data_IF_121627603679
#
_entry.id   IF_121627603679
#
_cell.length_a   1.000
_cell.length_b   1.000
_cell.length_c   1.000
_cell.angle_alpha   90.00
_cell.angle_beta   90.00
_cell.angle_gamma   90.00
#
_symmetry.space_group_name_H-M   'P 1'
#
loop_
_entity.id
_entity.type
_entity.pdbx_description
1 polymer ?
#
# COMPACT_ATOMS: atom_id res chain seq x y z
N UNK A 1 19.07 -11.37 -0.77
CA UNK A 1 17.58 -11.12 0.44
C UNK A 1 17.17 -12.69 -0.06
N UNK A 2 17.29 -13.64 0.93
CA UNK A 2 16.04 -14.26 0.87
C UNK A 2 14.65 -14.40 0.54
N UNK A 3 13.82 -15.31 0.09
CA UNK A 3 12.39 -15.91 0.47
C UNK A 3 12.10 -15.09 2.14
N UNK A 4 12.39 -15.97 3.15
CA UNK A 4 12.19 -15.99 4.25
C UNK A 4 12.47 -14.64 4.75
N UNK A 5 13.91 -13.48 4.05
CA UNK A 5 14.32 -12.46 4.93
C UNK A 5 13.38 -10.98 4.00
N UNK A 6 12.59 -11.72 2.77
CA UNK A 6 11.38 -10.82 2.55
C UNK A 6 10.25 -11.40 3.08
N UNK A 7 9.89 -12.20 3.23
CA UNK A 7 8.77 -12.54 4.22
C UNK A 7 8.55 -11.98 5.72
N UNK A 8 9.79 -11.83 6.42
CA UNK A 8 10.13 -11.59 7.33
C UNK A 8 9.69 -9.72 7.97
N UNK A 9 10.44 -9.24 6.76
CA UNK A 9 10.33 -7.50 6.32
C UNK A 9 9.31 -7.13 6.42
N UNK A 10 8.26 -7.74 5.41
CA UNK A 10 6.71 -7.85 5.33
C UNK A 10 6.41 -7.83 6.40
N UNK A 11 6.34 -8.72 7.32
CA UNK A 11 5.63 -8.71 8.62
C UNK A 11 5.96 -8.01 9.71
N UNK A 12 7.26 -7.48 9.82
CA UNK A 12 8.07 -6.82 10.77
C UNK A 12 7.78 -4.81 10.16
N UNK A 13 6.78 -4.91 8.89
CA UNK A 13 6.27 -3.70 8.55
C UNK A 13 5.12 -3.33 8.81
N UNK A 14 5.22 -1.98 10.03
CA UNK A 14 4.21 -0.95 10.11
C UNK A 14 3.37 -0.57 9.16
N UNK A 15 3.97 -0.31 8.29
CA UNK A 15 3.69 0.32 6.93
C UNK A 15 4.54 -0.36 5.68
N UNK A 16 3.14 -0.65 4.96
CA UNK A 16 3.84 -1.11 3.19
C UNK A 16 3.32 -0.18 2.23
N UNK A 17 3.88 0.77 1.48
CA UNK A 17 3.25 1.67 0.24
C UNK A 17 3.98 0.44 -1.01
N UNK A 18 3.43 0.96 -2.11
CA UNK A 18 3.20 -0.24 -3.63
C UNK A 18 2.82 0.97 -4.49
N UNK A 19 3.52 0.41 -5.69
CA UNK A 19 2.60 0.89 -6.67
C UNK A 19 1.58 -0.29 -6.86
N UNK A 20 0.25 0.30 -7.98
CA UNK A 20 -0.48 -0.99 -8.15
C UNK A 20 0.14 -1.87 -9.52
N UNK A 21 0.51 -3.24 -9.06
CA UNK A 21 0.47 -4.20 -9.66
C UNK A 21 2.08 -4.87 -9.22
N UNK A 22 3.22 -4.06 -8.11
CA UNK A 22 4.59 -4.05 -7.93
C UNK A 22 4.24 -4.95 -7.30
N UNK A 23 3.72 -6.03 -7.13
CA UNK A 23 4.20 -7.26 -6.11
C UNK A 23 3.41 -6.92 -4.99
N UNK A 24 2.56 -6.12 -4.90
CA UNK A 24 1.60 -5.72 -3.42
C UNK A 24 0.80 -6.91 -2.75
N UNK A 25 0.86 -8.14 -3.76
CA UNK A 25 0.43 -9.65 -3.13
C UNK A 25 0.94 -9.78 -1.87
N UNK A 26 2.45 -9.51 -1.73
CA UNK A 26 2.88 -9.52 -0.79
C UNK A 26 2.56 -9.17 0.85
N UNK A 27 1.15 -8.29 0.87
CA UNK A 27 0.07 -7.91 1.92
C UNK A 27 -1.02 -9.09 2.33
N UNK A 28 -0.41 -10.60 1.77
CA UNK A 28 -1.18 -11.16 2.06
C UNK A 28 0.05 -12.04 3.26
N UNK A 29 1.11 -11.87 3.43
CA UNK A 29 1.95 -12.07 4.57
C UNK A 29 1.78 -10.93 5.66
N UNK A 30 1.44 -9.69 5.43
CA UNK A 30 1.26 -8.68 6.35
C UNK A 30 0.25 -9.18 7.83
N UNK A 31 0.86 -8.59 8.43
CA UNK A 31 0.09 -8.50 10.36
C UNK A 31 -0.80 -7.60 10.32
N UNK A 32 -1.92 -7.96 11.34
CA UNK A 32 -2.99 -6.68 11.35
C UNK A 32 -2.74 -5.65 11.75
N UNK A 33 -1.62 -5.44 12.14
CA UNK A 33 -0.92 -3.77 12.68
C UNK A 33 -0.50 -2.98 11.48
N UNK A 34 -0.31 -3.83 10.12
CA UNK A 34 0.10 -2.91 8.94
C UNK A 34 -0.91 -2.26 8.20
N UNK A 35 -0.43 -0.44 8.26
CA UNK A 35 -1.20 -0.09 7.32
C UNK A 35 -0.96 -0.24 5.78
N UNK A 36 -1.43 -0.17 4.63
CA UNK A 36 -1.36 -0.36 3.40
C UNK A 36 -1.75 0.80 2.43
N UNK A 37 -0.48 1.54 2.09
CA UNK A 37 -0.92 2.02 0.91
C UNK A 37 -0.97 2.22 -0.63
N UNK A 38 -1.59 2.38 -1.27
CA UNK A 38 -1.69 1.78 -2.45
C UNK A 38 -1.25 2.82 -3.69
N UNK A 39 -0.27 3.26 -4.76
CA UNK A 39 -0.47 4.09 -5.86
C UNK A 39 -0.85 3.24 -6.75
N UNK A 40 -2.20 4.05 -7.59
CA UNK A 40 -3.06 4.04 -8.27
C UNK A 40 -2.76 4.27 -9.45
N UNK A 41 -2.93 4.33 -10.59
CA UNK A 41 -2.82 4.78 -11.49
C UNK A 41 -4.56 4.65 -12.15
N UNK A 42 -5.04 5.81 -12.56
CA UNK A 42 -6.36 6.00 -12.91
C UNK A 42 -6.66 4.50 -14.56
N UNK A 43 -5.30 4.56 -15.20
CA UNK A 43 -5.70 3.68 -16.19
C UNK A 43 -5.74 1.93 -15.42
N UNK A 44 -5.38 1.56 -14.49
CA UNK A 44 -5.20 0.37 -14.39
C UNK A 44 -6.40 -0.06 -12.27
N UNK A 45 -7.15 0.67 -12.35
CA UNK A 45 -8.09 0.67 -11.35
C UNK A 45 -8.20 -0.63 -11.05
N UNK A 46 -7.97 -1.74 -10.23
CA UNK A 46 -8.83 -3.02 -10.25
C UNK A 46 -8.89 -2.67 -8.63
N UNK A 47 -9.81 -3.68 -7.79
CA UNK A 47 -9.67 -3.59 -6.72
C UNK A 47 -9.42 -4.80 -5.34
N UNK A 48 -8.15 -5.34 -6.48
CA UNK A 48 -7.84 -6.73 -5.71
C UNK A 48 -7.30 -6.54 -4.64
N UNK A 49 -5.81 -5.21 -4.39
CA UNK A 49 -5.54 -4.75 -3.39
C UNK A 49 -6.53 -4.50 -1.97
N UNK A 50 -7.51 -3.51 -1.90
CA UNK A 50 -8.66 -3.49 -1.31
C UNK A 50 -8.58 -4.37 -1.02
N UNK A 51 -10.02 -5.82 -1.70
CA UNK A 51 -10.49 -6.36 -1.10
C UNK A 51 -9.50 -7.85 -0.33
N UNK A 52 -8.04 -7.99 -1.19
CA UNK A 52 -7.48 -8.77 0.13
C UNK A 52 -6.96 -8.22 1.47
N UNK A 53 -6.82 -6.98 1.03
CA UNK A 53 -6.74 -5.92 2.73
C UNK A 53 -8.00 -6.24 3.65
N UNK A 54 -9.14 -6.08 2.76
CA UNK A 54 -10.35 -6.27 3.74
C UNK A 54 -10.63 -7.41 4.34
N UNK A 55 -9.75 -8.60 3.49
CA UNK A 55 -10.10 -9.95 3.66
C UNK A 55 -9.58 -10.36 5.23
N UNK A 56 -8.14 -9.91 4.74
CA UNK A 56 -7.08 -9.60 5.96
C UNK A 56 -6.92 -8.82 7.39
N UNK A 57 -8.22 -8.22 7.39
CA UNK A 57 -8.68 -7.24 8.27
C UNK A 57 -7.65 -5.94 8.65
N UNK A 58 -7.13 -5.38 6.90
CA UNK A 58 -5.75 -4.40 7.31
C UNK A 58 -6.79 -3.23 7.06
N UNK A 59 -5.69 -2.04 7.50
CA UNK A 59 -6.25 -1.27 6.75
C UNK A 59 -5.59 -0.59 5.44
N UNK A 60 -6.17 0.06 4.85
CA UNK A 60 -6.15 0.21 3.20
C UNK A 60 -6.18 1.79 2.76
N UNK A 61 -5.19 2.36 2.11
CA UNK A 61 -5.53 3.56 1.91
C UNK A 61 -5.14 3.68 0.34
N UNK A 62 -5.86 4.28 -0.44
CA UNK A 62 -5.36 4.32 -1.89
C UNK A 62 -5.05 5.59 -2.44
N UNK A 63 -4.03 5.95 -3.49
CA UNK A 63 -3.63 7.21 -3.60
C UNK A 63 -3.57 6.75 -4.62
N UNK A 64 -5.04 7.17 -5.48
CA UNK A 64 -5.26 7.74 -6.90
C UNK A 64 -4.58 8.78 -7.64
N UNK A 65 -4.33 8.27 -8.91
CA UNK A 65 -3.34 9.22 -9.60
C UNK A 65 -3.91 9.62 -10.79
N UNK A 66 -3.69 10.63 -11.84
CA UNK A 66 -4.12 11.24 -12.80
C UNK A 66 -3.05 10.69 -13.93
N UNK A 67 -2.92 9.59 -14.87
CA UNK A 67 -2.07 9.29 -15.99
C UNK A 67 -1.77 8.28 -15.41
N UNK A 68 -0.19 7.60 -16.03
CA UNK A 68 0.38 6.31 -15.99
C UNK A 68 1.89 6.47 -15.37
N UNK A 69 1.96 8.08 -14.58
CA UNK A 69 2.75 7.96 -14.05
C UNK A 69 2.78 8.72 -12.40
N UNK A 70 3.49 8.28 -11.15
CA UNK A 70 3.69 8.99 -10.18
C UNK A 70 4.24 10.05 -10.09
N UNK A 71 3.33 11.12 -10.06
CA UNK A 71 3.82 12.54 -9.56
C UNK A 71 4.71 12.63 -8.05
N UNK A 72 6.12 12.52 -7.29
CA UNK A 72 6.26 12.45 -6.12
C UNK A 72 5.22 13.40 -5.36
N UNK A 73 5.48 14.98 -5.38
CA UNK A 73 4.88 16.03 -4.59
C UNK A 73 3.37 15.28 -4.49
N UNK A 74 2.69 14.91 -5.39
CA UNK A 74 1.28 14.40 -5.33
C UNK A 74 1.51 12.85 -4.01
N UNK A 75 2.08 12.48 -4.13
CA UNK A 75 1.77 10.99 -3.50
C UNK A 75 2.80 11.88 -2.34
N UNK A 76 3.46 12.65 -1.70
CA UNK A 76 3.79 12.50 -1.19
C UNK A 76 2.79 13.59 -0.20
N UNK A 77 1.94 14.71 -0.78
CA UNK A 77 1.15 14.90 -0.11
C UNK A 77 -0.24 14.38 0.14
N UNK A 78 -0.30 13.17 -0.42
CA UNK A 78 -1.48 12.43 0.02
C UNK A 78 -0.79 11.88 1.27
N UNK A 79 0.22 11.25 0.96
CA UNK A 79 0.10 10.52 2.23
C UNK A 79 0.67 11.00 3.52
N UNK A 80 1.01 12.83 3.45
CA UNK A 80 1.28 13.46 4.66
C UNK A 80 -0.10 14.02 5.43
N UNK A 81 -1.39 13.83 4.17
CA UNK A 81 -2.91 13.88 4.84
C UNK A 81 -3.66 12.63 5.22
N UNK A 82 -3.19 11.77 4.77
CA UNK A 82 -3.28 10.33 5.65
C UNK A 82 -2.93 9.99 6.58
N UNK A 83 -1.54 10.45 7.04
CA UNK A 83 -0.35 10.66 8.20
C UNK A 83 -1.07 11.48 9.27
N UNK A 84 -1.59 12.54 9.11
CA UNK A 84 -2.42 13.29 9.63
C UNK A 84 -3.14 12.66 10.56
N UNK A 85 -4.22 12.26 9.45
CA UNK A 85 -5.38 11.54 9.98
C UNK A 85 -5.56 10.45 10.99
N UNK A 86 -4.26 10.09 10.79
CA UNK A 86 -4.08 8.96 11.82
C UNK A 86 -2.88 9.37 13.27
N UNK A 87 -3.03 10.53 13.39
CA UNK A 87 -2.75 11.57 14.52
C UNK A 87 -1.02 11.47 14.60
N UNK A 88 -0.15 11.32 13.43
CA UNK A 88 0.95 11.20 13.29
C UNK A 88 1.24 12.61 12.80
#
# INVERSE_FOLDING_TARGET
MTMKEQVKHIQDASVIIGAHGAGLTHIVSATPKTVIFEIISSQFRRPHFQLIAQWKGLEYHAINLDGSYANPTVVINKLSNIMRSLGC
#
